data_IF_358805930411
#
_entry.id   IF_358805930411
#
_cell.length_a   1.000
_cell.length_b   1.000
_cell.length_c   1.000
_cell.angle_alpha   90.00
_cell.angle_beta   90.00
_cell.angle_gamma   90.00
#
_symmetry.space_group_name_H-M   'P 1'
#
loop_
_entity.id
_entity.type
_entity.pdbx_description
1 polymer ?
#
# COMPACT_ATOMS: atom_id res chain seq x y z
N UNK A 1 -6.19 -4.61 -2.02
CA UNK A 1 -4.70 -4.29 -2.14
C UNK A 1 -4.39 -3.17 -1.41
N UNK A 2 -4.42 -1.75 -2.07
CA UNK A 2 -4.72 0.13 -2.55
C UNK A 2 -5.06 0.12 -0.45
N UNK A 3 -5.95 -0.39 -0.14
CA UNK A 3 -6.61 -0.64 1.49
C UNK A 3 -5.84 -0.92 2.09
N UNK A 4 -5.12 -1.84 2.27
CA UNK A 4 -4.60 -2.58 3.25
C UNK A 4 -3.14 -2.48 3.46
N UNK A 5 -2.38 -1.67 2.33
CA UNK A 5 -1.08 -1.00 2.00
C UNK A 5 -1.63 0.19 3.01
N UNK A 6 -2.53 1.42 2.72
CA UNK A 6 -2.61 2.11 3.38
C UNK A 6 -2.62 2.30 4.90
N UNK A 7 -3.63 1.46 5.24
CA UNK A 7 -3.74 1.08 6.58
C UNK A 7 -2.46 0.44 7.10
N UNK A 8 -1.78 -0.16 6.57
CA UNK A 8 -0.37 -0.48 7.59
C UNK A 8 0.58 0.62 7.70
N UNK A 9 0.60 1.14 6.80
CA UNK A 9 1.44 2.30 6.62
C UNK A 9 1.24 3.57 7.25
N UNK A 10 0.02 3.39 7.75
CA UNK A 10 -0.64 4.75 9.31
C UNK A 10 -0.02 3.77 10.55
N UNK A 11 -0.58 2.12 10.57
CA UNK A 11 -0.28 1.85 11.69
C UNK A 11 1.61 1.62 11.71
N UNK A 12 2.45 1.64 10.83
CA UNK A 12 3.68 1.54 11.15
C UNK A 12 4.61 2.72 11.49
N UNK A 13 3.48 4.00 10.98
CA UNK A 13 3.91 5.33 11.30
C UNK A 13 3.34 5.86 12.56
N UNK A 14 2.57 5.26 13.20
CA UNK A 14 1.89 5.28 14.46
C UNK A 14 2.45 4.46 15.60
N UNK A 15 3.37 3.18 15.16
CA UNK A 15 3.90 2.47 16.09
C UNK A 15 5.57 2.66 16.65
N UNK A 16 5.87 3.59 15.57
CA UNK A 16 7.54 3.55 15.26
C UNK A 16 7.71 4.77 16.38
N UNK A 17 6.84 5.90 16.81
CA UNK A 17 6.95 6.95 18.00
C UNK A 17 6.61 6.66 19.51
N UNK A 18 5.83 5.29 19.41
CA UNK A 18 5.76 4.48 21.20
C UNK A 18 6.82 3.46 21.17
N UNK A 19 7.15 2.62 20.53
CA UNK A 19 8.39 1.58 20.07
C UNK A 19 9.70 2.70 20.81
N UNK A 20 10.46 3.72 20.15
CA UNK A 20 11.03 4.26 20.12
C UNK A 20 10.95 5.17 22.10
N UNK A 21 10.18 5.73 22.53
CA UNK A 21 9.73 5.94 23.92
C UNK A 21 9.87 5.25 24.50
N UNK A 22 9.33 3.64 24.32
CA UNK A 22 9.51 2.49 25.38
C UNK A 22 11.24 2.04 25.45
N UNK A 23 11.72 2.20 24.31
CA UNK A 23 13.36 1.44 24.48
C UNK A 23 13.98 2.72 25.15
N UNK A 24 13.75 3.93 25.16
CA UNK A 24 14.36 5.07 25.64
C UNK A 24 14.33 5.14 27.52
N UNK A 25 12.79 4.39 27.74
CA UNK A 25 12.52 4.28 29.02
C UNK A 25 13.30 3.21 29.68
N UNK A 26 13.31 1.94 28.78
CA UNK A 26 14.10 0.85 29.71
C UNK A 26 15.94 0.87 29.60
N UNK A 27 16.63 1.85 29.26
CA UNK A 27 17.91 1.78 28.99
C UNK A 27 18.14 2.73 30.38
N UNK A 28 17.52 3.47 31.25
CA UNK A 28 17.79 3.88 32.62
C UNK A 28 17.57 3.13 33.56
N UNK A 29 18.77 2.41 33.87
CA UNK A 29 19.16 1.47 34.98
C UNK A 29 20.34 1.54 35.22
N UNK A 30 20.43 2.95 35.76
CA UNK A 30 21.61 3.36 36.90
C UNK A 30 21.39 3.57 38.19
N UNK A 31 21.35 2.47 38.56
CA UNK A 31 21.04 2.22 40.00
C UNK A 31 22.51 2.82 40.67
N UNK A 32 21.86 3.97 41.75
CA UNK A 32 23.24 4.31 42.39
C UNK A 32 23.06 3.79 43.19
N UNK A 33 24.75 3.47 43.56
CA UNK A 33 25.19 2.90 44.51
C UNK A 33 24.88 3.54 45.79
N UNK A 34 24.86 3.17 47.13
CA UNK A 34 24.36 3.56 48.26
C UNK A 34 25.89 4.22 48.92
N UNK A 35 25.43 5.19 48.99
CA UNK A 35 26.64 6.35 49.78
C UNK A 35 26.75 5.54 50.90
N UNK A 36 28.43 5.35 50.77
CA UNK A 36 29.39 4.92 51.66
C UNK A 36 28.83 6.07 53.52
N UNK A 37 28.69 5.38 54.10
CA UNK A 37 28.42 6.43 55.50
C UNK A 37 29.48 6.96 56.08
N UNK A 38 29.99 8.40 55.79
CA UNK A 38 30.94 9.17 56.07
C UNK A 38 31.22 8.99 57.83
N UNK A 39 30.29 8.51 58.61
CA UNK A 39 29.93 8.70 59.91
C UNK A 39 30.92 7.61 60.47
N UNK A 40 30.88 6.24 60.03
CA UNK A 40 31.60 5.22 59.96
C UNK A 40 32.94 5.32 60.28
N UNK A 41 33.46 6.38 59.15
CA UNK A 41 34.90 6.04 58.92
C UNK A 41 35.54 6.95 59.99
N UNK A 42 34.45 8.60 59.97
CA UNK A 42 35.12 9.57 61.59
C UNK A 42 35.00 9.15 62.64
N UNK A 43 34.12 8.18 62.61
CA UNK A 43 34.17 7.70 64.64
C UNK A 43 35.17 6.45 64.97
N UNK A 44 35.83 5.69 63.73
CA UNK A 44 36.65 4.63 63.66
C UNK A 44 38.07 5.49 63.85
N UNK A 45 38.06 6.71 63.04
CA UNK A 45 39.47 7.49 63.21
C UNK A 45 39.13 8.47 64.46
N UNK A 46 38.34 8.51 64.84
CA UNK A 46 38.22 9.53 66.33
C UNK A 46 38.27 8.16 67.30
N UNK A 47 38.25 7.41 67.52
CA UNK A 47 38.33 6.30 68.30
C UNK A 47 40.02 5.55 68.04
N UNK A 48 40.24 5.40 67.02
CA UNK A 48 42.01 4.92 66.92
C UNK A 48 42.73 6.05 67.42
N UNK A 49 42.09 7.39 67.19
CA UNK A 49 43.28 9.04 67.70
C UNK A 49 42.88 8.89 68.95
N UNK A 50 41.67 8.15 69.56
CA UNK A 50 41.53 8.59 71.21
C UNK A 50 42.34 7.57 72.10
N UNK A 51 42.78 6.06 71.48
CA UNK A 51 43.56 5.00 71.41
C UNK A 51 44.63 5.25 70.88
N UNK A 52 45.01 5.70 70.58
CA UNK A 52 46.75 6.10 70.24
C UNK A 52 46.96 7.76 71.16
N UNK A 53 46.56 8.05 71.66
CA UNK A 53 46.45 9.60 72.41
C UNK A 53 46.88 9.05 74.19
N UNK A 54 46.19 8.06 74.34
CA UNK A 54 46.23 6.98 75.63
C UNK A 54 47.47 6.18 75.61
N UNK A 55 48.00 5.86 74.39
CA UNK A 55 49.18 5.15 75.06
C UNK A 55 50.53 5.89 74.78
N UNK A 56 50.11 7.29 74.15
CA UNK A 56 51.46 8.46 73.81
C UNK A 56 51.15 8.69 75.44
N UNK A 57 50.15 8.88 76.31
CA UNK A 57 50.17 9.81 77.35
C UNK A 57 50.69 9.03 78.32
N UNK A 58 51.40 7.85 78.48
CA UNK A 58 51.96 6.62 79.91
C UNK A 58 53.15 7.53 79.96
N UNK A 59 53.78 8.47 78.80
CA UNK A 59 55.44 8.44 79.40
C UNK A 59 55.47 9.93 80.43
N UNK A 60 54.63 9.19 81.36
CA UNK A 60 56.01 10.26 82.37
C UNK A 60 57.50 10.34 82.42
N UNK A 61 57.84 11.30 82.83
CA UNK A 61 59.38 11.32 82.89
C UNK A 61 59.70 10.00 83.49
N UNK A 62 60.49 9.48 83.08
CA UNK A 62 61.31 7.75 83.77
C UNK A 62 62.20 8.25 84.14
N UNK A 63 63.10 7.77 85.36
CA UNK A 63 64.24 7.87 85.43
C UNK A 63 64.89 7.06 84.64
N UNK A 64 65.59 7.17 83.76
CA UNK A 64 66.79 6.09 83.09
C UNK A 64 67.46 5.72 83.91
N UNK A 65 67.65 4.41 84.22
CA UNK A 65 68.48 3.79 85.16
C UNK A 65 70.05 3.97 85.11
N UNK A 66 70.91 3.92 85.59
CA UNK A 66 72.14 4.38 85.44
C UNK A 66 72.83 3.77 84.80
N UNK A 67 72.41 2.50 84.92
CA UNK A 67 73.28 1.73 83.37
C UNK A 67 72.62 1.94 82.15
N UNK A 68 71.23 1.98 81.86
CA UNK A 68 70.90 2.57 80.43
C UNK A 68 71.38 3.77 80.44
N UNK A 69 71.82 5.17 81.48
CA UNK A 69 72.40 6.17 81.09
C UNK A 69 73.67 6.00 80.84
N UNK A 70 74.32 5.15 81.35
CA UNK A 70 75.97 5.17 80.95
C UNK A 70 75.94 4.46 79.49
N UNK A 71 75.03 3.48 79.46
CA UNK A 71 74.74 3.01 77.43
C UNK A 71 74.46 4.06 76.71
N UNK A 72 73.52 4.44 76.74
CA UNK A 72 73.08 6.18 76.16
C UNK A 72 74.54 6.39 75.71
N UNK A 73 75.31 6.98 77.36
CA UNK A 73 76.10 8.16 77.05
C UNK A 73 77.66 7.26 76.42
N UNK A 74 77.68 6.13 76.34
CA UNK A 74 78.74 5.60 75.45
C UNK A 74 78.13 5.78 74.22
N UNK A 75 77.08 5.75 73.38
CA UNK A 75 76.23 5.70 72.29
C UNK A 75 76.60 7.46 71.69
N UNK A 76 76.04 7.93 72.96
CA UNK A 76 76.54 9.74 72.48
C UNK A 76 78.14 9.60 72.43
N UNK A 77 78.72 9.39 72.72
CA UNK A 77 80.33 9.60 72.73
C UNK A 77 80.76 8.96 71.42
N UNK A 78 80.47 7.94 71.22
CA UNK A 78 80.32 6.92 69.73
C UNK A 78 79.64 7.59 68.23
N UNK A 79 78.66 8.42 68.25
CA UNK A 79 77.63 9.09 67.53
C UNK A 79 78.81 10.69 67.08
N UNK A 80 79.72 10.79 68.45
CA UNK A 80 80.26 12.44 68.75
C UNK A 80 81.54 12.11 67.99
N UNK A 81 82.52 10.89 68.00
CA UNK A 81 83.51 10.14 67.52
C UNK A 81 82.86 10.20 66.07
N UNK A 82 82.26 9.15 65.69
CA UNK A 82 82.41 9.31 64.64
C UNK A 82 81.58 10.43 63.59
N UNK A 83 80.89 11.04 64.00
CA UNK A 83 81.03 12.46 63.66
C UNK A 83 81.86 13.59 63.77
N UNK A 84 83.18 13.65 64.65
CA UNK A 84 84.30 14.21 64.13
C UNK A 84 85.56 13.07 63.04
N UNK A 85 84.92 12.15 63.04
CA UNK A 85 85.93 11.16 61.93
C UNK A 85 85.55 11.55 60.47
N UNK A 86 84.20 12.25 60.68
CA UNK A 86 83.61 12.43 59.42
C UNK A 86 84.44 13.51 58.02
N UNK A 87 84.64 14.59 59.19
CA UNK A 87 85.37 15.30 58.38
C UNK A 87 86.81 15.22 58.27
N UNK A 88 87.63 14.44 58.86
CA UNK A 88 89.24 14.00 59.03
C UNK A 88 89.80 13.23 57.04
N UNK A 89 88.92 13.02 56.34
CA UNK A 89 89.27 12.92 55.00
C UNK A 89 88.81 14.67 54.62
N UNK A 90 90.24 14.94 54.60
CA UNK A 90 90.52 16.27 54.46
C UNK A 90 92.12 16.54 53.97
N UNK A 91 91.82 17.60 52.90
CA UNK A 91 93.32 17.98 52.74
C UNK A 91 94.37 19.19 53.72
N UNK A 92 94.89 19.25 54.91
CA UNK A 92 95.53 20.15 55.37
C UNK A 92 96.07 21.68 54.14
N UNK A 93 95.29 22.46 54.13
CA UNK A 93 96.05 23.32 53.22
C UNK A 93 96.06 24.57 54.36
N UNK A 94 95.29 24.82 55.31
CA UNK A 94 95.47 25.78 56.07
C UNK A 94 95.49 25.39 57.32
N UNK A 95 97.09 25.02 57.61
CA UNK A 95 97.63 24.56 59.26
C UNK A 95 97.42 25.40 60.46
N UNK A 96 97.23 26.78 60.11
CA UNK A 96 97.45 27.89 60.77
C UNK A 96 95.94 27.95 61.82
N UNK A 97 95.13 27.79 60.84
CA UNK A 97 93.85 28.21 61.78
C UNK A 97 93.12 26.80 62.26
N UNK A 98 93.64 25.58 62.27
CA UNK A 98 93.54 24.74 62.95
C UNK A 98 94.51 24.55 63.97
N UNK A 99 95.61 25.21 64.09
CA UNK A 99 96.30 25.34 65.38
C UNK A 99 95.70 26.02 66.47
N UNK A 100 95.08 27.37 66.05
CA UNK A 100 94.72 28.62 67.06
C UNK A 100 93.70 28.35 67.90
N UNK A 101 92.36 27.20 67.07
CA UNK A 101 91.41 26.58 67.59
C UNK A 101 91.83 24.78 68.92
N UNK A 102 92.83 23.90 67.90
CA UNK A 102 92.61 22.65 68.85
C UNK A 102 94.33 22.31 69.37
N UNK A 103 95.01 23.46 69.28
CA UNK A 103 96.33 23.66 69.59
C UNK A 103 97.51 22.89 69.12
N UNK A 104 98.03 22.80 69.23
CA UNK A 104 99.96 22.53 68.04
C UNK A 104 100.22 20.91 68.09
N UNK A 105 99.60 20.26 69.46
CA UNK A 105 99.40 18.47 69.58
C UNK A 105 98.29 17.95 68.55
N UNK A 106 97.13 18.72 68.50
CA UNK A 106 96.18 18.30 67.83
C UNK A 106 96.63 18.33 66.40
N UNK A 107 97.04 19.41 65.97
CA UNK A 107 97.67 19.65 64.57
C UNK A 107 98.65 18.50 63.98
N UNK A 108 99.85 18.13 65.09
CA UNK A 108 100.35 17.58 64.81
C UNK A 108 100.12 16.24 64.45
N UNK A 109 99.31 15.32 65.92
CA UNK A 109 98.76 14.61 65.17
C UNK A 109 97.77 14.10 64.19
N UNK A 110 96.76 15.34 64.06
CA UNK A 110 96.37 15.34 62.38
C UNK A 110 96.86 15.30 61.14
N UNK A 111 98.11 15.97 61.26
CA UNK A 111 98.78 15.91 59.87
C UNK A 111 99.51 14.25 59.85
N UNK A 112 100.05 13.80 60.99
CA UNK A 112 100.41 12.07 61.15
C UNK A 112 99.19 11.36 60.76
N UNK A 113 98.05 11.90 61.40
CA UNK A 113 97.25 10.69 60.95
C UNK A 113 97.11 10.87 59.22
N UNK A 114 96.55 11.47 58.25
CA UNK A 114 96.49 12.20 57.42
C UNK A 114 97.68 11.73 56.62
N UNK A 115 98.89 11.72 56.71
CA UNK A 115 99.87 11.14 56.52
C UNK A 115 99.91 9.65 56.67
N UNK A 116 99.55 9.10 57.57
CA UNK A 116 99.47 7.52 57.69
C UNK A 116 98.21 7.34 56.54
N UNK A 117 96.84 8.11 56.65
CA UNK A 117 96.35 7.61 55.87
C UNK A 117 96.44 7.39 53.96
N UNK A 118 97.11 8.40 53.74
CA UNK A 118 97.59 8.48 52.71
C UNK A 118 98.72 7.18 52.16
N UNK A 119 99.70 7.09 53.25
CA UNK A 119 100.41 5.90 52.67
C UNK A 119 99.61 4.27 52.88
N UNK A 120 98.55 4.44 54.15
CA UNK A 120 97.52 3.26 53.71
C UNK A 120 96.88 3.22 52.45
N UNK A 121 96.39 4.21 51.86
CA UNK A 121 95.63 3.82 50.89
C UNK A 121 96.66 3.71 49.69
N UNK A 122 97.64 4.07 49.14
CA UNK A 122 99.01 3.79 48.46
C UNK A 122 99.40 2.49 48.57
N UNK A 123 99.34 1.61 49.89
CA UNK A 123 99.81 0.23 50.19
C UNK A 123 98.35 -0.83 50.52
N UNK A 124 97.74 -0.30 49.85
CA UNK A 124 96.38 -1.29 49.88
C UNK A 124 96.65 -2.91 49.03
N UNK A 125 96.83 -3.93 50.27
CA UNK A 125 96.97 -5.18 49.69
C UNK A 125 98.89 -5.76 49.91
N UNK A 126 99.20 -4.98 50.91
CA UNK A 126 100.87 -4.99 51.41
C UNK A 126 100.77 -6.45 51.98
N UNK A 127 101.70 -7.01 52.39
CA UNK A 127 102.09 -8.22 54.01
C UNK A 127 102.31 -7.22 54.83
N UNK A 128 102.00 -6.04 54.92
CA UNK A 128 102.26 -4.92 55.99
C UNK A 128 100.77 -4.16 56.75
N UNK A 129 99.72 -4.59 55.69
CA UNK A 129 98.66 -4.01 55.88
C UNK A 129 98.08 -4.03 57.64
N UNK A 130 98.25 -5.27 58.38
CA UNK A 130 97.64 -4.94 59.38
C UNK A 130 98.37 -3.96 60.91
N UNK A 131 99.71 -3.89 60.54
CA UNK A 131 100.42 -3.40 61.09
C UNK A 131 100.70 -1.58 60.59
N UNK A 132 99.80 -1.13 59.41
CA UNK A 132 99.35 0.53 59.22
C UNK A 132 97.87 0.71 59.51
N UNK A 133 96.95 -0.68 59.19
CA UNK A 133 95.99 -0.56 60.01
C UNK A 133 95.99 -0.29 61.67
N UNK A 134 97.03 -0.49 62.09
CA UNK A 134 97.06 -0.77 63.53
C UNK A 134 97.53 0.71 64.09
N UNK A 135 98.04 1.26 63.06
CA UNK A 135 99.02 2.92 62.76
C UNK A 135 98.18 3.66 62.82
N UNK A 136 96.92 3.98 61.71
CA UNK A 136 95.79 4.61 61.17
C UNK A 136 95.09 4.07 62.59
N UNK A 137 94.47 3.40 63.15
CA UNK A 137 93.74 3.57 64.19
C UNK A 137 94.20 4.17 65.29
N UNK A 138 95.59 3.89 65.63
CA UNK A 138 96.42 4.78 66.95
C UNK A 138 96.73 6.02 66.58
N UNK A 139 97.12 6.39 65.24
CA UNK A 139 96.93 7.92 65.29
C UNK A 139 95.47 8.80 65.17
N UNK A 140 94.44 8.20 64.66
CA UNK A 140 92.92 8.45 64.81
C UNK A 140 92.97 8.31 66.46
N UNK A 141 92.81 7.37 67.17
CA UNK A 141 92.76 7.65 68.43
C UNK A 141 93.46 8.62 69.68
N UNK A 142 94.79 8.70 68.92
CA UNK A 142 95.36 9.74 69.32
C UNK A 142 94.65 11.38 69.03
N UNK A 143 94.55 11.55 68.14
CA UNK A 143 93.77 12.60 67.63
C UNK A 143 92.15 13.14 68.42
N UNK A 144 92.00 12.25 68.47
CA UNK A 144 90.20 11.99 68.74
C UNK A 144 90.28 11.93 70.41
N UNK A 145 91.93 11.72 70.85
CA UNK A 145 91.74 12.29 72.34
C UNK A 145 92.63 13.84 72.29
N UNK A 146 92.82 14.01 71.73
CA UNK A 146 93.58 15.60 71.96
C UNK A 146 92.64 16.97 71.81
N UNK A 147 91.11 16.01 70.75
CA UNK A 147 89.80 16.39 70.27
C UNK A 147 88.63 16.44 71.45
N UNK A 148 89.13 15.31 72.59
CA UNK A 148 87.60 14.92 73.23
C UNK A 148 87.92 16.04 74.48
N UNK A 149 88.90 17.20 74.90
CA UNK A 149 88.16 17.99 75.67
C UNK A 149 87.16 19.21 75.10
N UNK A 150 87.11 19.49 73.61
CA UNK A 150 86.23 20.35 73.10
C UNK A 150 84.81 19.60 73.01
N UNK A 151 84.09 19.88 74.11
CA UNK A 151 82.75 19.54 74.35
C UNK A 151 81.75 19.99 73.21
N UNK A 152 82.08 21.02 72.08
CA UNK A 152 81.42 20.75 71.03
C UNK A 152 81.46 20.45 69.68
N UNK A 153 80.74 19.21 69.32
CA UNK A 153 81.42 18.87 67.95
C UNK A 153 81.12 19.81 66.80
N UNK A 154 80.70 20.97 66.61
CA UNK A 154 80.29 21.39 65.96
C UNK A 154 81.72 22.72 65.66
N UNK A 155 82.02 23.05 66.60
CA UNK A 155 83.38 23.92 66.50
C UNK A 155 84.29 23.19 66.27
N UNK A 156 85.04 22.21 66.27
CA UNK A 156 85.64 21.19 65.89
C UNK A 156 85.23 20.56 64.43
N UNK A 157 84.03 20.22 64.02
CA UNK A 157 83.59 20.00 62.43
C UNK A 157 84.36 21.73 61.79
N UNK A 158 83.65 22.94 62.26
CA UNK A 158 84.04 24.04 61.59
C UNK A 158 85.49 23.97 60.96
N UNK A 159 86.22 23.90 62.02
CA UNK A 159 87.99 23.95 62.04
C UNK A 159 88.12 23.03 61.12
N UNK A 160 87.79 21.61 61.11
CA UNK A 160 88.09 20.60 59.88
C UNK A 160 87.95 20.45 58.46
N UNK A 161 86.17 21.65 58.60
CA UNK A 161 85.80 21.99 56.93
C UNK A 161 86.84 23.20 56.82
N UNK A 162 87.42 23.84 57.56
CA UNK A 162 88.21 25.63 57.02
C UNK A 162 89.53 24.78 56.63
N UNK A 163 90.16 23.67 57.55
CA UNK A 163 91.43 23.24 57.18
C UNK A 163 91.59 22.76 55.53
N UNK A 164 90.49 22.14 54.79
CA UNK A 164 90.73 22.17 53.43
C UNK A 164 90.22 21.75 52.58
N UNK A 165 89.62 21.12 51.31
CA UNK A 165 88.53 19.93 50.86
C UNK A 165 88.69 18.90 51.75
N UNK A 166 87.44 18.40 51.69
CA UNK A 166 87.01 17.34 52.46
C UNK A 166 86.36 16.37 51.20
N UNK A 167 86.97 15.56 51.48
CA UNK A 167 86.84 13.86 50.17
C UNK A 167 85.35 13.61 50.24
N UNK A 168 84.46 14.32 49.30
CA UNK A 168 82.95 14.06 49.41
C UNK A 168 82.35 12.16 49.37
N UNK A 169 83.37 11.65 49.21
CA UNK A 169 82.49 10.49 48.98
C UNK A 169 82.95 9.91 50.30
N UNK A 170 83.53 9.68 51.24
CA UNK A 170 84.30 9.74 52.41
C UNK A 170 83.35 9.61 53.65
N UNK A 171 82.95 10.63 53.14
CA UNK A 171 82.44 11.86 54.43
C UNK A 171 80.72 11.17 54.54
N UNK A 172 80.25 11.04 52.95
CA UNK A 172 78.75 11.00 52.98
C UNK A 172 78.73 9.22 53.45
N UNK A 173 79.54 8.32 53.35
CA UNK A 173 79.84 7.30 53.98
C UNK A 173 79.38 7.21 55.55
N UNK A 174 80.37 8.00 56.12
CA UNK A 174 80.54 8.13 57.61
C UNK A 174 79.56 9.02 57.72
N UNK A 175 78.65 10.09 57.22
CA UNK A 175 77.49 10.67 57.87
C UNK A 175 76.77 9.44 57.85
N UNK A 176 76.20 8.87 57.03
CA UNK A 176 75.65 7.71 56.58
C UNK A 176 75.36 7.10 58.02
N UNK A 177 76.41 6.70 58.13
CA UNK A 177 76.50 5.84 59.71
C UNK A 177 76.31 6.72 60.79
N UNK A 178 76.55 7.43 61.32
CA UNK A 178 76.22 8.65 61.85
C UNK A 178 74.58 8.79 62.17
N UNK A 179 74.08 8.54 60.98
CA UNK A 179 72.28 8.66 60.72
C UNK A 179 71.86 7.42 61.51
N UNK A 180 72.29 6.50 60.73
CA UNK A 180 71.91 4.87 61.59
C UNK A 180 72.13 4.99 63.20
N UNK A 181 73.27 5.31 63.53
CA UNK A 181 74.16 5.34 65.31
C UNK A 181 72.39 6.20 65.76
N UNK A 182 72.35 7.76 65.26
CA UNK A 182 71.07 8.54 65.64
C UNK A 182 70.19 7.68 66.16
N UNK A 183 69.35 7.16 64.79
CA UNK A 183 68.44 6.05 65.08
C UNK A 183 68.58 4.97 65.99
N UNK A 184 69.65 4.34 65.35
CA UNK A 184 69.70 3.11 66.80
C UNK A 184 69.70 3.47 68.25
N UNK A 185 70.43 4.30 68.50
CA UNK A 185 70.35 5.24 69.73
C UNK A 185 68.69 5.71 70.14
N UNK A 186 67.82 6.43 69.08
CA UNK A 186 66.66 6.43 69.78
C UNK A 186 65.71 5.16 69.79
N UNK A 187 65.90 3.98 69.24
CA UNK A 187 65.15 2.71 69.14
C UNK A 187 66.11 2.02 70.40
N UNK A 188 66.90 2.25 70.92
CA UNK A 188 67.67 1.45 71.68
C UNK A 188 67.31 2.10 73.09
N UNK A 189 67.22 3.65 73.05
CA UNK A 189 66.63 4.60 74.33
C UNK A 189 65.21 4.30 74.53
N UNK A 190 64.49 3.96 73.47
CA UNK A 190 62.63 3.97 73.85
C UNK A 190 62.68 2.58 74.40
N UNK A 191 63.86 1.16 73.91
CA UNK A 191 63.63 0.19 74.47
C UNK A 191 64.31 -0.12 76.00
N UNK A 192 65.13 0.88 76.25
CA UNK A 192 65.66 0.43 78.05
C UNK A 192 64.53 1.40 78.57
N UNK A 193 63.97 2.55 78.05
CA UNK A 193 62.82 2.77 78.87
C UNK A 193 61.52 2.47 78.82
N UNK A 194 61.07 1.31 78.15
CA UNK A 194 60.04 0.38 78.28
C UNK A 194 59.89 -0.47 79.21
N UNK A 195 58.91 -0.36 79.96
CA UNK A 195 59.06 -1.57 80.86
C UNK A 195 58.39 -3.04 80.53
N UNK A 196 59.55 -4.00 81.49
CA UNK A 196 59.14 -5.61 80.69
C UNK A 196 57.40 -5.70 80.62
N UNK A 197 56.72 -4.83 81.50
CA UNK A 197 55.26 -5.12 80.98
C UNK A 197 54.31 -4.42 79.59
N UNK A 198 55.11 -3.26 79.63
CA UNK A 198 54.70 -2.68 78.04
C UNK A 198 55.15 -3.18 76.76
N UNK A 199 56.76 -3.88 76.94
CA UNK A 199 57.25 -4.85 75.91
C UNK A 199 56.17 -6.07 75.99
N UNK A 200 55.15 -6.74 77.34
CA UNK A 200 54.63 -7.31 76.89
C UNK A 200 53.73 -7.09 75.94
N UNK A 201 52.89 -5.97 76.62
CA UNK A 201 51.41 -5.50 75.70
C UNK A 201 51.60 -5.15 75.00
N UNK A 202 52.75 -4.26 73.99
CA UNK A 202 53.24 -4.14 72.39
C UNK A 202 53.27 -5.31 71.88
N UNK A 203 54.20 -6.57 72.54
CA UNK A 203 54.08 -7.89 71.55
C UNK A 203 52.65 -8.49 71.70
N UNK A 204 51.37 -8.66 72.73
CA UNK A 204 50.25 -8.93 72.25
C UNK A 204 49.34 -8.06 71.06
N UNK A 205 49.40 -6.64 71.88
CA UNK A 205 48.86 -5.94 70.65
C UNK A 205 49.13 -6.19 69.49
N UNK A 206 50.32 -6.38 68.99
CA UNK A 206 51.11 -6.58 67.56
C UNK A 206 51.26 -8.17 67.10
N UNK A 207 50.60 -8.83 68.16
CA UNK A 207 50.02 -10.16 67.88
C UNK A 207 48.66 -10.05 67.52
N UNK A 208 47.65 -9.37 68.19
CA UNK A 208 46.58 -9.52 67.85
C UNK A 208 46.07 -8.80 66.37
N UNK A 209 47.34 -7.58 66.45
CA UNK A 209 47.06 -6.78 64.89
C UNK A 209 47.26 -7.94 63.73
N UNK A 210 48.29 -8.34 64.30
CA UNK A 210 48.33 -9.46 62.96
C UNK A 210 47.75 -10.54 62.45
N UNK A 211 46.86 -11.22 63.61
CA UNK A 211 46.00 -12.06 63.88
C UNK A 211 44.72 -11.13 62.58
N UNK A 212 44.24 -9.85 63.43
CA UNK A 212 42.92 -9.61 62.26
C UNK A 212 42.94 -9.07 61.09
N UNK A 213 44.71 -9.15 61.02
CA UNK A 213 45.28 -8.60 59.38
C UNK A 213 45.12 -10.21 58.73
N UNK A 214 45.48 -11.12 59.03
CA UNK A 214 45.13 -12.52 58.51
C UNK A 214 44.02 -12.93 58.47
N UNK A 215 42.99 -12.56 59.50
CA UNK A 215 41.30 -12.81 59.01
C UNK A 215 41.22 -11.79 58.28
N UNK A 216 41.37 -10.33 58.27
CA UNK A 216 40.92 -9.77 56.95
C UNK A 216 41.23 -10.15 55.67
N UNK A 217 42.51 -10.95 55.72
CA UNK A 217 43.66 -10.99 54.15
C UNK A 217 42.69 -12.07 53.88
N UNK A 218 42.19 -13.23 54.48
CA UNK A 218 41.31 -14.91 54.47
C UNK A 218 39.67 -14.05 53.97
N UNK A 219 39.00 -13.47 54.43
CA UNK A 219 38.03 -12.50 54.12
C UNK A 219 38.24 -11.85 53.01
N UNK A 220 39.29 -11.12 52.80
CA UNK A 220 39.38 -10.36 50.93
C UNK A 220 39.26 -11.54 50.24
N UNK A 221 40.57 -12.68 50.65
CA UNK A 221 40.24 -13.18 49.47
C UNK A 221 39.07 -14.22 49.32
N UNK A 222 38.49 -14.55 50.38
CA UNK A 222 36.60 -15.42 50.31
C UNK A 222 35.40 -14.04 49.35
N UNK A 223 35.83 -13.37 49.97
CA UNK A 223 34.93 -11.82 49.00
C UNK A 223 35.31 -11.44 47.50
N UNK A 224 36.48 -11.96 46.96
CA UNK A 224 37.07 -11.53 45.56
C UNK A 224 36.88 -13.13 45.06
N UNK A 225 36.87 -13.87 45.85
CA UNK A 225 36.13 -15.78 45.01
C UNK A 225 34.81 -15.33 44.54
N UNK A 226 34.42 -14.79 45.42
CA UNK A 226 32.66 -14.48 45.75
C UNK A 226 32.14 -13.84 44.28
N UNK A 227 32.91 -12.45 44.19
CA UNK A 227 32.80 -11.49 43.31
C UNK A 227 33.30 -12.38 41.95
N UNK A 228 34.26 -12.79 41.91
CA UNK A 228 34.93 -13.56 41.23
C UNK A 228 33.65 -14.54 40.29
N UNK A 229 33.23 -15.72 41.01
CA UNK A 229 32.53 -16.53 40.45
C UNK A 229 31.05 -15.51 39.99
N UNK A 230 30.27 -15.02 40.83
CA UNK A 230 29.64 -14.37 40.67
C UNK A 230 29.44 -13.42 39.13
N UNK A 231 31.08 -12.68 38.65
CA UNK A 231 31.21 -12.51 37.60
C UNK A 231 31.23 -13.15 36.21
N UNK A 232 32.01 -14.20 36.60
CA UNK A 232 31.68 -15.28 35.64
C UNK A 232 30.52 -16.13 35.27
N UNK A 233 29.68 -16.10 36.50
CA UNK A 233 28.34 -17.16 36.04
C UNK A 233 27.44 -15.90 35.61
N UNK A 234 27.73 -14.67 35.86
CA UNK A 234 26.96 -13.38 34.91
C UNK A 234 27.26 -13.37 33.31
N UNK A 235 28.90 -13.60 33.06
CA UNK A 235 29.07 -13.09 31.82
C UNK A 235 28.83 -14.81 30.92
N UNK A 236 28.63 -15.86 31.69
CA UNK A 236 28.09 -17.00 31.17
C UNK A 236 26.32 -17.22 30.31
N UNK A 237 26.35 -16.31 31.43
CA UNK A 237 24.66 -16.36 31.16
C UNK A 237 24.19 -14.67 29.97
N UNK A 238 25.37 -14.15 29.95
CA UNK A 238 25.58 -12.75 28.98
C UNK A 238 25.78 -13.84 27.47
N UNK A 239 26.69 -14.62 27.65
CA UNK A 239 27.35 -15.44 26.50
C UNK A 239 26.06 -16.16 25.85
N UNK A 240 25.37 -16.92 26.63
CA UNK A 240 23.96 -18.10 26.40
C UNK A 240 23.32 -16.71 25.73
N UNK A 241 22.66 -15.85 26.03
CA UNK A 241 21.87 -14.71 25.75
C UNK A 241 22.53 -14.29 24.34
N UNK A 242 23.77 -14.08 24.56
CA UNK A 242 23.25 -13.38 23.01
C UNK A 242 23.96 -14.10 21.84
N UNK A 243 24.40 -15.49 22.28
CA UNK A 243 23.72 -16.39 21.20
C UNK A 243 22.47 -16.74 20.71
N UNK A 244 21.44 -16.76 22.13
CA UNK A 244 19.92 -16.65 21.50
C UNK A 244 19.57 -15.47 20.55
N UNK A 245 20.11 -14.36 20.95
CA UNK A 245 19.71 -13.25 20.13
C UNK A 245 20.42 -13.40 18.72
N UNK A 246 21.34 -14.04 18.54
CA UNK A 246 22.23 -13.97 17.24
C UNK A 246 21.17 -15.17 16.21
N UNK A 247 20.89 -16.30 16.96
CA UNK A 247 20.26 -16.97 16.27
C UNK A 247 19.33 -16.37 15.95
N UNK A 248 17.84 -15.43 16.77
CA UNK A 248 16.70 -15.29 16.03
C UNK A 248 16.95 -14.01 15.37
N UNK A 249 17.98 -13.60 15.30
CA UNK A 249 18.26 -12.23 14.10
C UNK A 249 18.68 -13.06 12.51
N UNK A 250 19.12 -14.24 12.84
CA UNK A 250 19.77 -15.04 11.61
C UNK A 250 18.18 -15.44 11.09
N UNK A 251 17.60 -16.15 11.84
CA UNK A 251 16.32 -16.61 11.16
C UNK A 251 15.12 -15.43 11.40
N UNK A 252 15.15 -14.49 11.74
CA UNK A 252 14.66 -13.43 11.39
C UNK A 252 14.63 -12.92 9.69
N UNK A 253 16.30 -12.31 9.77
CA UNK A 253 16.85 -12.13 8.43
C UNK A 253 16.62 -13.41 7.66
N UNK A 254 16.77 -14.84 7.42
CA UNK A 254 16.03 -15.80 6.70
C UNK A 254 14.91 -15.53 6.23
N UNK A 255 14.29 -15.43 7.18
CA UNK A 255 12.30 -15.36 7.01
C UNK A 255 12.08 -14.22 6.02
N UNK A 256 12.95 -12.98 6.22
CA UNK A 256 12.89 -11.81 5.57
C UNK A 256 13.31 -11.72 4.16
N UNK A 257 14.37 -12.48 3.72
CA UNK A 257 14.76 -13.06 2.38
C UNK A 257 13.80 -13.36 2.18
N UNK A 258 13.23 -14.67 2.56
CA UNK A 258 12.48 -15.81 2.08
C UNK A 258 11.01 -14.92 1.20
N UNK A 259 10.38 -14.24 2.17
CA UNK A 259 9.34 -13.16 2.41
C UNK A 259 9.72 -12.09 1.11
N UNK A 260 11.04 -11.52 1.24
CA UNK A 260 11.51 -10.79 -0.19
C UNK A 260 11.39 -11.20 -1.44
N UNK A 261 12.20 -12.76 -1.52
CA UNK A 261 11.99 -13.28 -2.74
C UNK A 261 10.56 -13.81 -3.04
N UNK A 262 9.74 -14.08 -1.98
CA UNK A 262 8.14 -15.08 -2.33
C UNK A 262 7.32 -14.12 -2.97
N UNK A 263 7.78 -12.57 -2.40
CA UNK A 263 7.06 -11.65 -3.07
C UNK A 263 7.38 -11.12 -4.66
N UNK A 264 8.46 -10.89 -4.76
CA UNK A 264 9.20 -10.74 -6.38
C UNK A 264 8.38 -11.62 -7.31
N UNK A 265 8.49 -12.90 -6.97
CA UNK A 265 8.14 -14.05 -7.82
C UNK A 265 6.62 -14.01 -7.97
N UNK A 266 5.88 -13.75 -6.57
CA UNK A 266 4.77 -13.38 -6.92
C UNK A 266 4.14 -12.10 -7.73
N UNK A 267 5.02 -11.11 -7.48
CA UNK A 267 4.81 -9.61 -8.06
C UNK A 267 5.37 -10.22 -9.96
N UNK A 268 6.33 -10.77 -10.62
CA UNK A 268 6.56 -11.34 -11.28
C UNK A 268 5.46 -12.25 -12.65
N UNK A 269 5.01 -12.97 -11.70
CA UNK A 269 3.79 -14.14 -12.18
C UNK A 269 2.58 -12.98 -12.17
N UNK A 270 2.42 -12.43 -11.58
CA UNK A 270 1.12 -11.53 -12.02
C UNK A 270 1.72 -10.55 -12.90
N UNK A 271 2.52 -9.91 -13.15
CA UNK A 271 2.66 -9.01 -14.04
C UNK A 271 2.80 -10.03 -15.25
N UNK A 272 3.46 -11.22 -15.40
CA UNK A 272 3.28 -11.88 -16.74
C UNK A 272 2.00 -12.36 -17.21
N UNK A 273 1.08 -12.86 -15.79
CA UNK A 273 -0.34 -13.43 -16.50
C UNK A 273 -1.15 -11.88 -17.14
N UNK A 274 -0.83 -10.62 -16.21
CA UNK A 274 -1.41 -9.56 -16.15
C UNK A 274 -1.35 -9.51 -18.20
N UNK A 275 -0.36 -9.43 -18.19
CA UNK A 275 0.26 -8.99 -19.84
C UNK A 275 -0.10 -9.86 -20.92
N UNK A 276 -0.41 -11.64 -20.39
CA UNK A 276 -0.93 -12.34 -21.41
C UNK A 276 -2.54 -12.41 -21.18
N UNK A 277 -3.18 -11.94 -20.24
CA UNK A 277 -4.66 -11.16 -20.25
C UNK A 277 -4.96 -9.80 -21.27
N UNK A 278 -4.24 -9.18 -20.90
CA UNK A 278 -4.26 -7.91 -21.84
C UNK A 278 -4.23 -8.26 -23.26
N UNK A 279 -3.04 -9.28 -23.92
CA UNK A 279 -3.43 -9.67 -25.47
C UNK A 279 -4.31 -10.69 -25.44
N UNK A 280 -4.57 -11.42 -24.53
CA UNK A 280 -5.84 -12.36 -24.89
C UNK A 280 -7.48 -11.41 -25.16
N UNK A 281 -7.06 -10.51 -24.15
CA UNK A 281 -7.95 -9.65 -24.50
C UNK A 281 -8.12 -8.68 -25.54
N UNK A 282 -6.75 -8.24 -26.00
CA UNK A 282 -6.74 -7.20 -27.05
C UNK A 282 -6.99 -8.20 -28.41
N UNK A 283 -6.72 -9.58 -28.45
CA UNK A 283 -6.84 -10.30 -29.93
C UNK A 283 -8.54 -10.24 -30.05
N UNK A 284 -9.10 -10.77 -28.63
CA UNK A 284 -10.25 -11.06 -28.64
C UNK A 284 -11.56 -9.96 -28.77
N UNK A 285 -10.77 -8.53 -28.44
CA UNK A 285 -11.74 -7.44 -28.98
C UNK A 285 -11.56 -7.19 -30.58
N UNK A 286 -10.26 -7.52 -31.41
CA UNK A 286 -9.78 -6.98 -32.53
C UNK A 286 -11.29 -8.20 -33.38
N UNK A 287 -11.07 -9.57 -32.71
CA UNK A 287 -11.66 -10.52 -33.72
C UNK A 287 -13.67 -9.89 -33.65
N UNK A 288 -14.17 -9.41 -32.18
CA UNK A 288 -15.24 -8.93 -31.81
C UNK A 288 -15.61 -7.99 -33.31
N UNK A 289 -14.05 -6.69 -32.97
CA UNK A 289 -14.67 -5.89 -34.35
C UNK A 289 -14.92 -6.14 -35.57
N UNK A 290 -14.12 -6.80 -36.15
CA UNK A 290 -14.16 -7.73 -37.09
C UNK A 290 -15.22 -8.05 -37.85
N UNK A 291 -16.06 -9.33 -36.82
CA UNK A 291 -17.05 -9.78 -37.03
C UNK A 291 -18.25 -9.12 -37.15
N UNK A 292 -18.20 -8.06 -35.70
CA UNK A 292 -18.89 -6.49 -35.80
C UNK A 292 -19.21 -5.77 -37.35
N UNK A 293 -17.86 -5.61 -37.95
CA UNK A 293 -17.64 -4.88 -39.16
C UNK A 293 -18.40 -5.63 -40.30
N UNK A 294 -17.94 -7.58 -40.19
CA UNK A 294 -18.79 -8.20 -41.11
C UNK A 294 -20.35 -8.34 -41.27
N UNK A 295 -20.61 -8.46 -40.32
CA UNK A 295 -22.31 -8.13 -39.94
C UNK A 295 -22.71 -7.20 -40.54
N UNK A 296 -22.09 -6.12 -39.98
CA UNK A 296 -22.45 -4.45 -40.66
C UNK A 296 -22.55 -4.36 -42.64
N UNK A 297 -21.73 -5.61 -42.66
CA UNK A 297 -21.54 -4.97 -44.38
C UNK A 297 -22.30 -6.31 -45.15
N UNK A 298 -22.76 -6.94 -44.42
CA UNK A 298 -24.23 -8.56 -44.79
C UNK A 298 -25.30 -7.58 -44.42
N UNK A 299 -25.60 -6.40 -43.63
CA UNK A 299 -26.94 -6.02 -43.36
C UNK A 299 -27.05 -5.20 -44.46
N UNK A 300 -26.23 -4.18 -44.53
CA UNK A 300 -26.01 -3.45 -45.87
C UNK A 300 -26.23 -3.80 -46.76
N UNK A 301 -25.68 -5.21 -47.25
CA UNK A 301 -25.97 -5.71 -48.87
C UNK A 301 -27.11 -6.70 -48.55
N UNK A 302 -27.81 -6.97 -48.10
CA UNK A 302 -29.36 -7.54 -47.32
C UNK A 302 -30.01 -6.44 -47.75
N UNK A 303 -30.12 -5.16 -46.78
CA UNK A 303 -30.79 -3.87 -47.45
C UNK A 303 -30.81 -3.77 -48.89
N UNK A 304 -29.81 -3.23 -49.37
CA UNK A 304 -29.14 -3.56 -50.82
C UNK A 304 -30.23 -4.02 -51.95
N UNK A 305 -30.25 -5.29 -51.14
CA UNK A 305 -30.89 -6.36 -51.76
C UNK A 305 -32.03 -6.46 -52.22
N UNK A 306 -33.14 -6.33 -50.80
CA UNK A 306 -34.00 -6.10 -50.27
C UNK A 306 -34.45 -4.91 -51.09
N UNK A 307 -33.82 -3.61 -51.19
CA UNK A 307 -34.46 -2.32 -51.59
C UNK A 307 -34.60 -2.95 -53.47
N UNK A 308 -34.02 -3.34 -54.07
CA UNK A 308 -33.40 -3.58 -55.17
C UNK A 308 -34.99 -4.55 -55.66
N UNK A 309 -35.00 -6.31 -55.29
CA UNK A 309 -36.31 -6.23 -54.99
C UNK A 309 -37.85 -5.49 -54.82
N UNK A 310 -37.35 -4.56 -54.50
CA UNK A 310 -38.68 -4.11 -53.99
C UNK A 310 -39.29 -3.10 -54.98
N UNK A 311 -37.78 -2.32 -55.43
CA UNK A 311 -37.94 -1.74 -56.48
C UNK A 311 -38.61 -2.27 -57.76
N UNK A 312 -38.46 -3.59 -58.01
CA UNK A 312 -38.54 -4.49 -59.12
C UNK A 312 -40.39 -5.21 -59.00
N UNK A 313 -40.46 -4.89 -57.90
CA UNK A 313 -42.13 -5.02 -57.58
C UNK A 313 -42.69 -4.33 -57.72
N UNK A 314 -42.23 -2.71 -57.51
CA UNK A 314 -42.73 -1.69 -57.29
C UNK A 314 -43.05 -1.30 -59.07
N UNK A 315 -42.33 -1.81 -60.04
CA UNK A 315 -42.53 -1.37 -61.34
C UNK A 315 -43.04 -2.65 -62.23
N UNK A 316 -43.20 -3.81 -61.87
CA UNK A 316 -44.35 -4.84 -61.87
C UNK A 316 -45.19 -4.43 -61.39
N UNK A 317 -45.99 -4.17 -60.29
CA UNK A 317 -47.29 -3.50 -60.10
C UNK A 317 -47.62 -2.48 -60.73
N UNK A 318 -46.74 -1.17 -61.18
CA UNK A 318 -47.28 -0.32 -61.95
C UNK A 318 -47.60 -0.57 -63.13
N UNK A 319 -46.64 -1.87 -63.76
CA UNK A 319 -47.13 -2.14 -65.11
C UNK A 319 -48.62 -2.82 -65.49
N UNK A 320 -48.92 -3.33 -64.21
CA UNK A 320 -50.10 -4.09 -64.21
C UNK A 320 -51.19 -2.93 -63.91
N UNK A 321 -51.05 -2.19 -62.95
CA UNK A 321 -51.41 -1.29 -63.16
C UNK A 321 -52.04 -0.09 -63.91
N UNK A 322 -50.85 -0.13 -65.17
CA UNK A 322 -51.40 0.59 -66.30
C UNK A 322 -52.08 -0.48 -67.60
N UNK A 323 -51.88 -1.59 -67.46
CA UNK A 323 -52.57 -2.43 -68.29
C UNK A 323 -53.95 -2.36 -67.78
N UNK A 324 -54.27 -2.67 -66.53
CA UNK A 324 -55.44 -2.58 -65.78
C UNK A 324 -56.58 -1.04 -66.50
N UNK A 325 -55.97 -0.16 -66.11
CA UNK A 325 -56.43 1.01 -66.66
C UNK A 325 -56.30 0.95 -67.94
N UNK A 326 -55.54 0.58 -69.01
CA UNK A 326 -56.07 0.47 -70.38
C UNK A 326 -56.68 -0.55 -70.63
N UNK A 327 -56.98 -1.59 -70.21
CA UNK A 327 -58.70 -2.53 -70.28
C UNK A 327 -59.82 -1.41 -69.91
N UNK A 328 -59.87 -0.61 -68.57
CA UNK A 328 -61.03 0.16 -68.10
C UNK A 328 -61.31 0.91 -69.28
N UNK A 329 -60.41 1.66 -69.84
CA UNK A 329 -60.67 2.66 -70.82
C UNK A 329 -61.28 2.06 -72.09
N UNK A 330 -60.44 1.13 -72.80
CA UNK A 330 -61.31 0.32 -73.78
C UNK A 330 -62.90 -0.32 -73.40
N UNK A 331 -63.40 -0.99 -72.37
CA UNK A 331 -64.51 -0.87 -71.80
C UNK A 331 -65.41 0.07 -71.52
N UNK A 332 -64.90 1.21 -71.07
CA UNK A 332 -65.57 2.52 -71.13
C UNK A 332 -66.11 2.82 -72.53
N UNK A 333 -64.70 2.78 -73.41
CA UNK A 333 -65.02 3.73 -74.60
C UNK A 333 -65.68 2.42 -75.29
N UNK A 334 -65.95 1.35 -74.69
CA UNK A 334 -66.75 0.20 -75.81
C UNK A 334 -68.30 0.58 -75.48
N UNK A 335 -68.47 0.43 -73.84
CA UNK A 335 -69.56 0.90 -73.04
C UNK A 335 -70.25 2.37 -73.99
N UNK A 336 -69.81 3.49 -74.26
CA UNK A 336 -70.26 4.77 -74.45
C UNK A 336 -70.40 4.20 -76.21
N UNK A 337 -69.33 3.71 -76.94
CA UNK A 337 -70.24 3.16 -78.64
C UNK A 337 -71.07 2.32 -78.52
N UNK A 338 -71.66 1.39 -77.48
CA UNK A 338 -72.88 0.68 -77.65
C UNK A 338 -73.87 2.01 -76.91
N UNK A 339 -74.07 2.72 -75.85
CA UNK A 339 -74.93 3.33 -75.58
C UNK A 339 -75.24 4.33 -76.67
N UNK A 340 -74.56 4.80 -77.44
CA UNK A 340 -74.65 5.87 -78.11
C UNK A 340 -75.40 5.39 -79.71
N UNK A 341 -75.28 3.83 -79.53
CA UNK A 341 -75.70 2.78 -81.23
C UNK A 341 -77.58 2.64 -80.15
N UNK A 342 -77.44 2.68 -78.73
CA UNK A 342 -78.50 1.90 -77.92
C UNK A 342 -79.80 3.28 -78.41
N UNK A 343 -79.04 4.06 -78.08
CA UNK A 343 -79.78 6.19 -78.48
C UNK A 343 -80.33 6.46 -79.41
N UNK A 344 -79.20 6.21 -80.74
CA UNK A 344 -79.72 6.29 -81.96
C UNK A 344 -80.92 5.47 -82.48
N UNK A 345 -80.82 4.31 -82.55
CA UNK A 345 -81.89 3.25 -82.39
C UNK A 345 -82.78 3.08 -81.95
N UNK A 346 -82.99 3.87 -80.45
CA UNK A 346 -84.17 4.54 -79.62
C UNK A 346 -85.04 5.38 -80.23
N UNK A 347 -83.61 6.75 -81.03
CA UNK A 347 -84.86 7.66 -81.94
C UNK A 347 -84.86 7.67 -83.25
N UNK A 348 -84.32 6.57 -84.12
CA UNK A 348 -85.00 5.80 -85.59
C UNK A 348 -86.43 4.97 -84.72
N UNK A 349 -86.16 4.01 -83.73
CA UNK A 349 -87.60 3.63 -83.74
C UNK A 349 -88.99 4.80 -83.04
N UNK A 350 -87.94 5.64 -82.48
CA UNK A 350 -89.54 6.54 -81.69
C UNK A 350 -90.12 6.91 -83.70
N UNK A 351 -89.25 7.60 -83.82
CA UNK A 351 -89.45 8.17 -85.11
C UNK A 351 -90.33 7.17 -86.22
N UNK A 352 -89.85 5.97 -85.93
CA UNK A 352 -90.84 4.65 -87.22
C UNK A 352 -91.93 4.75 -86.58
N UNK A 353 -92.15 4.70 -85.12
CA UNK A 353 -93.19 4.62 -84.47
C UNK A 353 -94.38 5.76 -84.55
N UNK A 354 -93.75 7.17 -84.59
CA UNK A 354 -94.31 8.40 -84.70
C UNK A 354 -95.04 8.03 -86.63
N UNK A 355 -94.16 7.53 -87.48
CA UNK A 355 -94.24 7.74 -88.63
C UNK A 355 -95.82 6.56 -88.74
N UNK A 356 -96.00 5.62 -87.96
CA UNK A 356 -96.91 4.37 -87.96
C UNK A 356 -97.83 4.85 -87.49
N UNK A 357 -97.95 5.77 -86.72
CA UNK A 357 -98.88 6.36 -86.05
C UNK A 357 -99.74 7.00 -86.81
N UNK A 358 -98.68 7.81 -87.16
CA UNK A 358 -99.64 8.60 -88.31
C UNK A 358 -100.11 8.25 -89.85
N UNK A 359 -99.58 7.10 -90.34
CA UNK A 359 -99.78 6.56 -90.89
C UNK A 359 -101.72 5.00 -90.57
N UNK A 360 -101.46 5.11 -89.49
CA UNK A 360 -102.61 4.69 -88.72
C UNK A 360 -103.64 5.17 -88.85
N UNK A 361 -103.45 6.53 -87.98
CA UNK A 361 -104.83 7.61 -88.39
C UNK A 361 -104.93 7.79 -89.38
N UNK A 362 -104.45 8.33 -90.49
CA UNK A 362 -104.95 7.85 -91.61
C UNK A 362 -105.49 6.65 -92.17
N UNK A 363 -105.22 5.16 -92.06
CA UNK A 363 -105.67 4.24 -92.71
C UNK A 363 -107.37 4.55 -91.80
N UNK A 364 -107.62 4.91 -90.60
CA UNK A 364 -108.68 5.07 -89.77
C UNK A 364 -109.55 5.86 -90.14
N UNK A 365 -109.07 6.86 -90.82
CA UNK A 365 -110.24 8.40 -91.48
C UNK A 365 -110.17 7.54 -93.11
N UNK A 366 -109.70 7.02 -93.99
CA UNK A 366 -109.85 6.12 -94.52
C UNK A 366 -110.85 5.15 -94.98
N UNK A 367 -111.01 4.16 -93.89
CA UNK A 367 -111.20 3.20 -93.15
C UNK A 367 -112.83 3.73 -93.18
N UNK A 368 -112.79 4.51 -92.04
CA UNK A 368 -114.65 5.59 -92.29
C UNK A 368 -115.13 6.16 -93.57
N UNK A 369 -114.32 6.65 -94.05
CA UNK A 369 -114.62 7.09 -95.55
C UNK A 369 -115.34 5.81 -96.26
N UNK A 370 -114.54 4.91 -96.58
CA UNK A 370 -114.62 4.05 -97.08
C UNK A 370 -115.86 3.25 -97.03
N UNK A 371 -116.41 2.96 -95.78
CA UNK A 371 -117.16 2.86 -94.77
C UNK A 371 -118.26 3.43 -95.25
N UNK A 372 -118.59 4.75 -95.00
CA UNK A 372 -119.31 5.90 -95.65
C UNK A 372 -119.98 5.39 -96.99
N UNK A 373 -119.12 5.07 -97.62
CA UNK A 373 -119.15 5.15 -99.35
C UNK A 373 -119.69 3.95 -99.99
N UNK A 374 -119.46 2.82 -98.86
CA UNK A 374 -119.93 1.92 -99.21
C UNK A 374 -121.84 1.49 -98.45
N UNK A 375 -121.62 2.16 -96.92
CA UNK A 375 -123.42 2.47 -96.99
C UNK A 375 -124.07 3.13 -97.96
N UNK A 376 -123.25 4.21 -98.58
CA UNK A 376 -124.42 5.37 -99.31
C UNK A 376 -124.47 4.52 -100.45
N UNK A 377 -123.63 3.60 -101.21
CA UNK A 377 -123.89 3.02 -102.43
C UNK A 377 -124.78 1.82 -102.38
N UNK A 378 -124.88 1.45 -100.92
CA UNK A 378 -125.62 0.58 -100.14
C UNK A 378 -127.11 0.82 -100.30
N UNK A 379 -127.58 2.17 -99.52
CA UNK A 379 -128.62 2.93 -99.26
C UNK A 379 -129.34 3.48 -100.96
N UNK A 380 -128.34 3.91 -101.68
CA UNK A 380 -128.34 4.23 -103.09
C UNK A 380 -129.20 2.67 -103.58
N UNK A 381 -128.23 1.75 -103.47
CA UNK A 381 -129.33 0.62 -104.00
C UNK A 381 -130.50 -0.06 -103.92
N UNK A 382 -130.16 -0.10 -102.27
CA UNK A 382 -131.79 -0.23 -101.36
C UNK A 382 -132.94 0.71 -102.06
N UNK A 383 -132.25 1.78 -102.43
CA UNK A 383 -133.31 3.43 -103.09
C UNK A 383 -133.78 3.10 -104.21
N UNK A 384 -132.65 2.27 -105.07
CA UNK A 384 -133.28 2.18 -106.68
C UNK A 384 -134.10 0.75 -106.43
N UNK A 385 -133.72 -0.41 -105.48
CA UNK A 385 -134.73 -1.16 -105.32
C UNK A 385 -136.20 -1.29 -105.42
N UNK A 386 -136.38 -0.09 -104.34
CA UNK A 386 -137.87 0.50 -103.54
C UNK A 386 -138.48 1.27 -104.96
N UNK A 387 -137.87 2.17 -105.55
CA UNK A 387 -138.23 2.55 -106.62
C UNK A 387 -138.57 1.93 -107.44
N UNK A 388 -137.85 0.96 -108.39
CA UNK A 388 -137.88 -0.52 -109.10
C UNK A 388 -139.58 -1.39 -108.44
N UNK A 389 -139.31 -1.67 -107.28
CA UNK A 389 -140.45 -2.22 -106.44
C UNK A 389 -141.55 -1.03 -106.56
N UNK A 390 -141.74 -0.09 -106.15
CA UNK A 390 -142.83 1.11 -106.52
C UNK A 390 -143.04 1.06 -108.23
N UNK A 391 -142.26 1.00 -108.98
CA UNK A 391 -142.51 1.00 -110.47
C UNK A 391 -142.98 -0.14 -110.84
N UNK A 392 -142.45 -1.48 -110.86
CA UNK A 392 -143.20 -2.50 -111.19
C UNK A 392 -145.11 -2.51 -110.46
N UNK A 393 -145.09 -2.04 -109.02
CA UNK A 393 -146.29 -2.01 -108.10
C UNK A 393 -147.12 -1.17 -109.37
N UNK A 394 -147.01 -0.51 -109.80
CA UNK A 394 -147.48 0.79 -110.67
C UNK A 394 -147.89 0.00 -111.79
N UNK A 395 -146.43 -0.71 -112.59
CA UNK A 395 -147.15 -1.71 -114.04
C UNK A 395 -148.32 -2.66 -113.65
N UNK A 396 -148.40 -3.43 -112.37
CA UNK A 396 -149.17 -4.38 -111.93
C UNK A 396 -150.49 -3.51 -112.10
N UNK A 397 -150.52 -2.59 -111.08
CA UNK A 397 -152.15 -1.87 -111.34
C UNK A 397 -151.92 -1.54 -112.67
N UNK A 398 -151.30 -0.99 -113.07
CA UNK A 398 -152.20 -0.92 -114.71
C UNK A 398 -152.32 -2.30 -115.62
N UNK A 399 -152.02 -3.07 -115.57
CA UNK A 399 -151.96 -4.30 -116.14
C UNK A 399 -153.27 -4.76 -116.10
N UNK A 400 -153.61 -4.40 -114.48
CA UNK A 400 -155.10 -4.96 -113.91
C UNK A 400 -156.03 -4.25 -114.66
N UNK A 401 -155.86 -3.10 -114.39
CA UNK A 401 -156.72 -2.15 -115.12
C UNK A 401 -156.84 -2.62 -116.72
N UNK A 402 -155.81 -2.30 -117.44
CA UNK A 402 -156.29 -3.35 -119.02
C UNK A 402 -156.87 -4.43 -119.13
N UNK A 403 -156.37 -5.12 -117.70
CA UNK A 403 -156.91 -6.47 -118.48
C UNK A 403 -158.33 -6.62 -118.31
N UNK A 404 -159.19 -5.69 -116.72
CA UNK A 404 -160.68 -6.00 -116.82
C UNK A 404 -161.17 -5.06 -117.58
N UNK A 405 -160.49 -4.14 -118.69
CA UNK A 405 -160.78 -3.50 -119.72
C UNK A 405 -161.44 -4.72 -120.93
N UNK A 406 -160.23 -5.07 -121.45
CA UNK A 406 -160.00 -6.30 -122.50
C UNK A 406 -160.68 -7.68 -122.20
N UNK A 407 -161.11 -7.65 -120.84
CA UNK A 407 -162.09 -8.82 -120.50
C UNK A 407 -163.63 -8.41 -120.84
N UNK A 408 -163.95 -7.01 -120.48
CA UNK A 408 -165.31 -6.10 -120.81
C UNK A 408 -165.78 -6.08 -122.01
N UNK A 409 -164.96 -5.55 -122.66
CA UNK A 409 -165.07 -6.34 -124.59
C UNK A 409 -165.40 -7.22 -125.08
N UNK A 410 -164.64 -8.50 -124.42
CA UNK A 410 -164.69 -9.41 -125.05
C UNK A 410 -165.89 -9.76 -124.79
N UNK A 411 -166.35 -9.99 -123.70
CA UNK A 411 -167.58 -10.86 -123.15
C UNK A 411 -168.80 -9.83 -123.55
N UNK A 412 -169.02 -8.73 -124.15
CA UNK A 412 -170.04 -8.10 -125.12
C UNK A 412 -170.05 -8.26 -126.63
N UNK A 413 -168.87 -9.14 -127.11
CA UNK A 413 -169.19 -9.73 -128.14
C UNK A 413 -169.47 -11.31 -128.48
N UNK A 414 -169.36 -12.15 -127.48
CA UNK A 414 -170.13 -13.40 -127.93
C UNK A 414 -171.32 -14.10 -127.94
N UNK A 415 -171.96 -13.21 -127.58
CA UNK A 415 -173.85 -13.20 -127.12
C UNK A 415 -174.21 -13.81 -128.85
N UNK A 416 -173.96 -13.09 -129.91
CA UNK A 416 -174.20 -13.49 -131.15
C UNK A 416 -173.47 -13.74 -132.28
N UNK A 417 -173.24 -14.88 -132.26
CA UNK A 417 -173.19 -16.18 -133.49
C UNK A 417 -173.19 -17.12 -133.47
N UNK A 418 -173.65 -17.88 -134.65
CA UNK A 418 -174.59 -19.10 -134.80
C UNK A 418 -173.96 -20.23 -134.89
N UNK A 419 -173.92 -21.64 -134.56
CA UNK A 419 -174.33 -22.81 -135.16
C UNK A 419 -172.78 -23.03 -136.81
N UNK A 420 -172.29 -23.72 -137.01
CA UNK A 420 -171.92 -24.96 -137.27
C UNK A 420 -170.73 -25.79 -137.51
N UNK A 421 -170.83 -26.93 -137.40
CA UNK A 421 -169.38 -27.68 -137.42
C UNK A 421 -169.28 -28.50 -136.15
N UNK A 422 -169.93 -29.95 -136.09
CA UNK A 422 -169.13 -30.67 -134.90
C UNK A 422 -167.97 -31.39 -135.46
N UNK A 423 -166.87 -32.24 -133.98
CA UNK A 423 -167.10 -32.55 -133.14
C UNK A 423 -165.86 -34.34 -133.69
N UNK A 424 -165.27 -34.45 -133.01
CA UNK A 424 -164.09 -35.49 -132.20
C UNK A 424 -163.52 -34.97 -131.34
N UNK A 425 -162.94 -35.22 -129.79
CA UNK A 425 -163.38 -36.06 -128.64
C UNK A 425 -161.75 -36.48 -128.73
N UNK A 426 -161.15 -37.05 -128.26
CA UNK A 426 -160.45 -36.77 -126.76
C UNK A 426 -159.32 -37.36 -126.61
N UNK A 427 -158.84 -36.56 -125.31
CA UNK A 427 -158.49 -37.68 -124.14
C UNK A 427 -157.07 -36.68 -123.78
N UNK A 428 -156.61 -35.75 -122.97
CA UNK A 428 -156.54 -36.15 -121.21
C UNK A 428 -154.95 -37.11 -120.67
N UNK A 429 -154.23 -35.73 -120.06
CA UNK A 429 -154.01 -35.00 -119.45
C UNK A 429 -152.77 -34.50 -118.72
N UNK A 430 -151.98 -33.59 -118.44
CA UNK A 430 -152.15 -32.75 -117.05
C UNK A 430 -150.55 -32.60 -116.45
N UNK A 431 -150.11 -30.98 -116.04
CA UNK A 431 -149.34 -30.86 -114.81
C UNK A 431 -148.15 -30.80 -114.97
N UNK A 432 -147.49 -29.91 -115.30
CA UNK A 432 -146.45 -29.59 -114.47
C UNK A 432 -145.44 -28.45 -115.26
N UNK A 433 -145.08 -27.36 -113.97
CA UNK A 433 -145.52 -25.67 -114.04
C UNK A 433 -144.09 -25.26 -114.04
N UNK A 434 -143.89 -24.33 -115.49
CA UNK A 434 -142.85 -23.06 -115.85
C UNK A 434 -141.26 -23.00 -114.96
N UNK A 435 -140.56 -23.09 -115.90
CA UNK A 435 -139.18 -21.87 -116.28
C UNK A 435 -138.36 -21.93 -114.65
N UNK A 436 -137.34 -22.38 -115.39
CA UNK A 436 -135.47 -22.06 -115.35
C UNK A 436 -135.74 -20.56 -114.52
#
# INVERSE_FOLDING_TARGET
MCRFICRFTQIHKAAVPILHQEIMFEFSVDSPAPPADPTAEAQLALETKLKLNAIAGVRGKKVISPEAQHIISVLDECVRKIEVSAFLPCELVHSERVTQELRDPAVEALREHLKLCKEYSTLWGSRNEETMELAVKNSLRNFLRHVKPHKEVETVKAVLQEAGPVIQKDQKAVQEVAVWLREYRAVLKERLMATPQEERERRRLGHEARNRQQHNEELLQMLEGKVKAATEHRDTTICKKDKEIERIKDSLHQMQTEWEQTMAQVQKKTEEQHQLDLKNSEVKRLQLLEEGNQLRTQLENLTKQHREKEATLLKKNNKLETEIENWIQKYDAEMEEKQERVEQMREMYEEERAKLRELQDLFSVLELEYTQIMEEKRREREQKEKEEQEREMRNKASVVIQALWRGYRLRKALKNQSQTKKGKKGKKGTKGKKKK
#
